data_IF_581669798897
#
_entry.id   IF_581669798897
#
_cell.length_a   1.000
_cell.length_b   1.000
_cell.length_c   1.000
_cell.angle_alpha   90.00
_cell.angle_beta   90.00
_cell.angle_gamma   90.00
#
_symmetry.space_group_name_H-M   'P 1'
#
loop_
_entity.id
_entity.type
_entity.pdbx_description
1 polymer ?
#
# COMPACT_ATOMS: atom_id res chain seq x y z
N UNK A 1 -35.67 -51.69 -30.03
CA UNK A 1 -33.98 -51.87 -30.21
C UNK A 1 -34.54 -52.95 -31.17
N UNK A 2 -33.52 -52.61 -32.58
CA UNK A 2 -33.27 -53.85 -33.59
C UNK A 2 -32.14 -54.29 -33.26
N UNK A 3 -31.88 -55.47 -33.40
CA UNK A 3 -30.65 -56.65 -32.82
C UNK A 3 -29.23 -56.79 -33.70
N UNK A 4 -28.96 -55.64 -34.53
CA UNK A 4 -27.97 -55.94 -35.32
C UNK A 4 -26.86 -54.76 -34.95
N UNK A 5 -25.47 -55.38 -34.63
CA UNK A 5 -24.50 -54.69 -34.17
C UNK A 5 -24.90 -53.98 -33.44
N UNK A 6 -24.24 -54.49 -32.03
CA UNK A 6 -23.12 -53.68 -30.65
C UNK A 6 -22.31 -54.01 -31.01
N UNK A 7 -21.53 -52.66 -31.62
CA UNK A 7 -19.90 -52.34 -30.99
C UNK A 7 -20.16 -51.47 -29.77
N UNK A 8 -19.43 -52.13 -28.31
CA UNK A 8 -18.83 -51.40 -27.54
C UNK A 8 -18.75 -50.24 -27.34
N UNK A 9 -18.52 -49.06 -28.63
CA UNK A 9 -18.01 -48.19 -28.94
C UNK A 9 -19.11 -47.18 -29.02
N UNK A 10 -20.48 -47.65 -29.74
CA UNK A 10 -21.16 -46.96 -29.97
C UNK A 10 -22.37 -46.17 -29.20
N UNK A 11 -21.97 -46.98 -27.57
CA UNK A 11 -22.20 -46.44 -26.49
C UNK A 11 -21.53 -45.37 -25.56
N UNK A 12 -20.58 -44.86 -26.45
CA UNK A 12 -20.05 -44.00 -25.34
C UNK A 12 -19.85 -42.58 -25.78
N UNK A 13 -20.61 -41.79 -25.20
CA UNK A 13 -20.60 -40.59 -25.90
C UNK A 13 -19.46 -39.39 -24.63
N UNK A 14 -18.65 -38.97 -25.29
CA UNK A 14 -17.79 -37.79 -24.38
C UNK A 14 -18.46 -36.45 -24.33
N UNK A 15 -18.34 -35.79 -23.00
CA UNK A 15 -19.21 -34.69 -23.08
C UNK A 15 -17.70 -34.03 -22.30
N UNK A 16 -17.33 -33.14 -22.71
CA UNK A 16 -16.30 -31.70 -22.27
C UNK A 16 -17.06 -30.87 -22.13
N UNK A 17 -16.79 -29.72 -21.03
CA UNK A 17 -17.89 -28.74 -20.51
C UNK A 17 -16.16 -27.85 -20.00
N UNK A 18 -15.95 -26.69 -20.62
CA UNK A 18 -15.01 -25.59 -20.30
C UNK A 18 -15.62 -24.78 -19.51
N UNK A 19 -14.87 -25.20 -17.76
CA UNK A 19 -15.23 -24.46 -16.56
C UNK A 19 -14.30 -23.09 -16.56
N UNK A 20 -15.07 -21.74 -16.32
CA UNK A 20 -14.00 -20.80 -15.90
C UNK A 20 -14.62 -20.65 -14.70
N UNK A 21 -13.84 -20.33 -13.78
CA UNK A 21 -13.69 -19.80 -12.52
C UNK A 21 -13.55 -18.09 -12.69
N UNK A 22 -14.70 -17.66 -11.61
CA UNK A 22 -14.94 -16.25 -11.57
C UNK A 22 -13.99 -15.85 -10.30
N UNK A 23 -12.99 -15.21 -10.09
CA UNK A 23 -12.19 -14.79 -8.42
C UNK A 23 -13.44 -14.10 -7.89
N UNK A 24 -13.43 -13.88 -6.24
CA UNK A 24 -14.75 -12.50 -5.78
C UNK A 24 -13.44 -12.66 -4.90
N UNK A 25 -12.76 -10.75 -4.72
CA UNK A 25 -11.73 -10.47 -4.25
C UNK A 25 -12.47 -9.75 -3.25
N UNK A 26 -11.88 -8.92 -2.07
CA UNK A 26 -12.43 -7.83 -1.32
C UNK A 26 -11.53 -7.06 -0.63
N UNK A 27 -11.46 -5.87 -1.04
CA UNK A 27 -9.96 -5.09 -0.66
C UNK A 27 -10.62 -4.02 0.23
N UNK A 28 -10.32 -3.92 1.79
CA UNK A 28 -10.53 -2.54 2.43
C UNK A 28 -8.93 -2.62 3.36
N UNK A 29 -9.33 -0.87 3.48
CA UNK A 29 -8.15 -0.42 4.10
C UNK A 29 -8.34 0.15 5.36
N UNK A 30 -7.63 0.09 6.51
CA UNK A 30 -8.02 0.72 7.71
C UNK A 30 -6.23 2.29 7.77
N UNK A 31 -6.69 3.33 8.57
CA UNK A 31 -5.80 4.14 9.14
C UNK A 31 -6.07 4.22 9.91
N UNK A 32 -4.91 4.61 10.93
CA UNK A 32 -4.89 5.11 12.41
C UNK A 32 -5.40 6.56 12.58
N UNK A 33 -4.89 7.34 11.33
CA UNK A 33 -5.07 8.54 11.27
C UNK A 33 -5.69 9.40 10.23
N UNK A 34 -7.41 10.29 10.29
CA UNK A 34 -7.93 10.02 9.09
C UNK A 34 -7.54 11.24 8.89
N UNK A 35 -6.93 12.37 9.87
CA UNK A 35 -7.23 13.99 9.62
C UNK A 35 -6.48 14.27 11.19
N UNK A 36 -5.18 15.01 10.18
CA UNK A 36 -4.11 15.78 10.94
C UNK A 36 -4.54 17.07 10.92
N UNK A 37 -4.02 18.08 12.01
CA UNK A 37 -4.51 19.59 11.84
C UNK A 37 -3.25 19.75 12.57
N UNK A 38 -1.98 20.64 11.06
CA UNK A 38 -1.24 21.65 11.68
C UNK A 38 -1.66 22.91 11.83
N UNK A 39 -0.82 22.67 13.38
CA UNK A 39 -0.80 23.71 14.30
C UNK A 39 0.46 24.59 13.92
N UNK A 40 0.40 25.58 12.78
CA UNK A 40 1.50 26.73 12.89
C UNK A 40 2.43 27.21 14.15
N UNK A 41 3.39 27.16 13.91
CA UNK A 41 4.27 27.32 14.90
C UNK A 41 4.05 26.41 16.71
N UNK A 42 4.72 25.84 16.65
CA UNK A 42 4.58 25.99 18.34
C UNK A 42 5.53 24.29 18.82
N UNK A 43 6.82 24.34 18.83
CA UNK A 43 7.87 23.34 19.41
C UNK A 43 6.94 21.74 19.16
N UNK A 44 7.44 21.33 17.84
CA UNK A 44 7.55 20.04 17.51
C UNK A 44 9.45 19.91 17.88
N UNK A 45 9.24 18.84 18.51
CA UNK A 45 10.66 18.00 18.70
C UNK A 45 11.44 17.58 17.54
N UNK A 46 12.12 17.62 17.16
CA UNK A 46 12.93 17.30 15.81
C UNK A 46 13.31 16.15 15.38
N UNK A 47 12.10 15.27 15.92
CA UNK A 47 11.77 13.60 15.50
C UNK A 47 10.46 13.30 15.26
N UNK A 48 9.44 14.75 15.59
CA UNK A 48 7.92 14.28 15.96
C UNK A 48 6.62 14.36 15.08
N UNK A 49 7.13 14.18 14.00
CA UNK A 49 6.10 14.52 13.20
C UNK A 49 4.98 13.45 13.06
N UNK A 50 3.30 12.91 13.18
CA UNK A 50 2.60 12.13 13.41
C UNK A 50 3.00 10.73 12.22
N UNK A 51 2.81 9.87 12.68
CA UNK A 51 2.78 8.76 11.94
C UNK A 51 1.31 7.85 11.58
N UNK A 52 1.55 8.14 9.94
CA UNK A 52 0.29 7.62 9.74
C UNK A 52 0.31 6.33 9.12
N UNK A 53 -0.35 5.32 9.78
CA UNK A 53 -0.35 3.91 9.47
C UNK A 53 -1.46 3.75 8.61
N UNK A 54 -1.52 2.88 7.42
CA UNK A 54 -2.30 2.71 6.30
C UNK A 54 -2.03 1.01 6.44
N UNK A 55 -3.82 -0.18 7.05
CA UNK A 55 -3.22 -1.04 6.55
C UNK A 55 -4.33 -1.57 5.46
N UNK A 56 -3.99 -2.52 4.72
CA UNK A 56 -4.87 -3.02 3.41
C UNK A 56 -5.35 -4.45 4.05
N UNK A 57 -6.18 -5.02 3.75
CA UNK A 57 -6.02 -6.67 3.61
C UNK A 57 -6.85 -7.28 2.29
N UNK A 58 -6.63 -8.07 1.72
CA UNK A 58 -7.10 -8.75 0.31
C UNK A 58 -7.74 -9.72 1.44
N UNK A 59 -9.26 -10.11 0.90
CA UNK A 59 -9.77 -11.06 1.13
C UNK A 59 -10.29 -11.89 0.03
N UNK A 60 -10.37 -13.20 -0.43
CA UNK A 60 -10.92 -13.92 -1.10
C UNK A 60 -12.39 -14.89 -0.21
N UNK A 61 -13.36 -14.12 -0.82
CA UNK A 61 -14.54 -14.41 -0.79
C UNK A 61 -14.96 -15.65 -1.61
N UNK A 62 -14.46 -15.95 -2.31
CA UNK A 62 -15.00 -17.41 -3.49
C UNK A 62 -14.20 -18.78 -2.86
N UNK A 63 -14.21 -19.76 -3.43
CA UNK A 63 -14.57 -20.81 -3.01
C UNK A 63 -12.62 -21.72 -3.70
N UNK A 64 -12.12 -21.09 -4.20
CA UNK A 64 -10.70 -21.73 -4.90
C UNK A 64 -9.53 -20.70 -4.72
N UNK A 65 -8.49 -21.24 -4.56
CA UNK A 65 -7.01 -20.50 -4.01
C UNK A 65 -6.83 -19.48 -4.89
N UNK A 66 -6.56 -17.93 -5.43
CA UNK A 66 -6.22 -17.08 -6.51
C UNK A 66 -4.75 -17.16 -5.84
N UNK A 67 -3.96 -17.05 -7.24
CA UNK A 67 -2.75 -16.81 -7.10
C UNK A 67 -2.00 -15.77 -8.07
N UNK A 68 -0.87 -15.18 -8.19
CA UNK A 68 -0.60 -13.86 -8.58
C UNK A 68 -0.84 -12.19 -8.65
N UNK A 69 -1.90 -12.44 -7.33
CA UNK A 69 -2.83 -10.74 -7.10
C UNK A 69 -1.70 -10.17 -6.53
N UNK A 70 -1.94 -9.09 -6.96
CA UNK A 70 -0.56 -7.91 -7.28
C UNK A 70 -1.41 -6.72 -6.74
N UNK A 71 -1.15 -5.93 -5.66
CA UNK A 71 -1.77 -4.76 -5.53
C UNK A 71 -1.26 -3.53 -5.54
N UNK A 72 -1.61 -2.23 -6.16
CA UNK A 72 -0.46 -1.37 -6.19
C UNK A 72 -1.40 -0.17 -5.24
N UNK A 73 -0.44 0.20 -4.71
CA UNK A 73 -1.10 1.19 -3.89
C UNK A 73 -0.03 2.50 -3.73
N UNK A 74 -1.18 3.77 -4.15
CA UNK A 74 -0.35 5.10 -4.17
C UNK A 74 -0.51 5.69 -3.06
N UNK A 75 0.43 5.88 -2.26
CA UNK A 75 0.24 6.53 -1.48
C UNK A 75 0.47 8.29 -0.74
N UNK A 76 -0.55 9.10 -0.41
CA UNK A 76 0.11 10.65 -0.58
C UNK A 76 1.02 10.79 -0.36
N UNK A 77 2.33 11.43 -0.68
CA UNK A 77 3.64 11.84 -0.63
C UNK A 77 3.91 13.21 -0.68
N UNK A 78 2.94 13.66 -1.76
CA UNK A 78 3.47 14.95 -2.48
C UNK A 78 2.38 16.14 -1.74
N UNK A 79 2.63 16.97 -1.68
CA UNK A 79 1.45 17.98 -1.67
C UNK A 79 1.85 19.01 -3.27
N UNK A 80 0.85 20.26 -2.94
CA UNK A 80 1.45 21.43 -3.61
C UNK A 80 2.59 21.43 -4.10
N UNK A 81 3.03 21.82 -5.42
CA UNK A 81 4.05 22.01 -6.29
C UNK A 81 4.95 20.72 -5.94
N UNK A 82 4.70 19.40 -5.34
CA UNK A 82 5.32 18.51 -5.43
C UNK A 82 6.27 18.26 -4.03
N UNK A 83 6.03 19.30 -3.59
CA UNK A 83 6.54 19.21 -2.28
C UNK A 83 6.25 17.52 -1.51
N UNK A 84 7.36 16.65 -0.98
CA UNK A 84 7.41 15.91 -0.16
C UNK A 84 6.64 16.08 1.32
N UNK A 85 5.29 15.51 1.74
CA UNK A 85 4.76 15.69 2.75
C UNK A 85 4.74 14.34 3.73
N UNK A 86 4.96 13.22 3.04
CA UNK A 86 4.68 12.04 3.35
C UNK A 86 5.92 11.28 2.98
N UNK A 87 6.43 10.22 3.68
CA UNK A 87 7.29 9.32 3.05
C UNK A 87 7.16 8.04 3.79
N UNK A 88 7.19 7.08 2.93
CA UNK A 88 6.90 5.71 3.68
C UNK A 88 8.60 4.90 4.42
N UNK A 89 8.04 5.05 5.76
CA UNK A 89 9.25 4.89 6.12
C UNK A 89 9.92 3.70 6.82
N UNK A 90 8.08 2.30 6.83
CA UNK A 90 8.51 0.83 6.42
C UNK A 90 7.13 -0.09 5.84
N UNK A 91 7.64 -1.03 5.82
CA UNK A 91 6.22 -1.48 5.39
C UNK A 91 6.15 -3.10 6.18
N UNK A 92 4.97 -3.82 6.66
CA UNK A 92 5.04 -4.86 7.47
C UNK A 92 3.94 -5.69 7.07
N UNK A 93 4.53 -7.01 6.54
CA UNK A 93 3.55 -7.96 5.56
C UNK A 93 3.46 -8.70 6.00
N UNK A 94 2.15 -9.50 5.92
CA UNK A 94 2.01 -10.75 6.28
C UNK A 94 1.69 -11.95 5.83
N UNK A 95 2.05 -13.11 5.16
CA UNK A 95 1.84 -13.40 3.47
C UNK A 95 1.89 -12.76 2.74
N UNK A 96 2.49 -11.51 1.99
CA UNK A 96 2.81 -10.59 1.23
C UNK A 96 4.47 -10.33 1.20
N UNK A 97 4.85 -10.68 -0.27
CA UNK A 97 6.28 -9.90 -0.56
C UNK A 97 6.19 -8.47 -1.49
N UNK A 98 6.44 -7.67 -0.45
CA UNK A 98 6.61 -6.02 -0.96
C UNK A 98 7.89 -5.81 -2.01
N UNK A 99 7.24 -5.43 -3.09
CA UNK A 99 7.89 -5.14 -4.07
C UNK A 99 8.66 -3.58 -4.00
N UNK A 100 9.37 -2.90 -4.97
CA UNK A 100 10.05 -1.77 -5.50
C UNK A 100 8.91 -0.83 -4.56
N UNK A 101 10.18 0.29 -3.85
CA UNK A 101 9.06 1.61 -3.15
C UNK A 101 9.91 2.51 -4.09
N UNK A 102 8.91 3.25 -5.06
CA UNK A 102 9.20 4.38 -5.84
C UNK A 102 9.10 5.46 -5.05
N UNK A 103 10.73 6.14 -4.12
CA UNK A 103 10.77 7.20 -3.47
C UNK A 103 10.81 8.29 -4.89
N UNK A 104 10.40 9.22 -4.44
CA UNK A 104 9.31 9.66 -3.48
C UNK A 104 8.29 9.58 -3.44
N UNK A 105 7.59 8.88 -4.82
CA UNK A 105 6.31 9.03 -4.83
C UNK A 105 5.05 8.02 -4.52
N UNK A 106 5.68 7.49 -3.08
CA UNK A 106 4.58 7.26 -2.39
C UNK A 106 4.07 5.89 -3.02
N UNK A 107 4.47 5.08 -3.72
CA UNK A 107 4.33 3.74 -4.69
C UNK A 107 4.73 2.81 -4.02
N UNK A 108 3.68 1.50 -3.12
CA UNK A 108 3.81 0.27 -2.53
C UNK A 108 3.27 -1.04 -3.81
N UNK A 109 4.11 -1.25 -4.12
CA UNK A 109 3.67 -2.87 -4.53
C UNK A 109 3.88 -3.95 -3.70
N UNK A 110 2.72 -4.77 -3.40
CA UNK A 110 2.48 -5.89 -2.65
C UNK A 110 2.39 -7.04 -3.52
N UNK A 111 2.79 -8.10 -3.44
CA UNK A 111 2.10 -9.40 -4.17
C UNK A 111 2.05 -10.39 -3.54
N UNK A 112 0.96 -10.85 -3.26
CA UNK A 112 0.71 -11.83 -2.06
C UNK A 112 0.68 -13.17 -2.57
N UNK A 113 1.33 -13.92 -1.59
CA UNK A 113 1.45 -15.68 -2.01
C UNK A 113 -0.15 -15.86 -1.96
N UNK A 114 -0.04 -17.30 -2.68
CA UNK A 114 -1.32 -18.41 -2.63
C UNK A 114 -2.07 -18.08 -1.64
N UNK A 115 -3.41 -18.08 -1.32
CA UNK A 115 -3.89 -17.51 -0.12
C UNK A 115 -5.49 -18.31 0.22
N UNK A 116 -5.57 -19.02 1.14
CA UNK A 116 -7.19 -19.11 1.44
C UNK A 116 -7.15 -18.18 3.01
N UNK A 117 -6.41 -17.91 3.19
CA UNK A 117 -6.79 -17.38 4.81
C UNK A 117 -6.13 -15.70 4.38
N UNK A 118 -6.93 -14.29 4.47
CA UNK A 118 -6.95 -12.74 3.96
C UNK A 118 -5.13 -12.61 4.59
N UNK A 119 -4.41 -12.65 3.58
CA UNK A 119 -3.38 -11.58 3.65
C UNK A 119 -3.38 -10.44 4.04
N UNK A 120 -2.64 -9.60 4.75
CA UNK A 120 -2.65 -8.52 5.42
C UNK A 120 -1.42 -7.59 5.02
N UNK A 121 -1.32 -6.19 4.79
CA UNK A 121 -0.38 -5.53 4.62
C UNK A 121 -0.60 -4.13 5.09
N UNK A 122 0.79 -3.61 5.88
CA UNK A 122 1.09 -2.05 6.55
C UNK A 122 1.91 -1.13 5.94
N UNK A 123 1.39 -0.63 5.56
CA UNK A 123 2.51 0.99 5.60
C UNK A 123 2.30 1.89 6.05
N UNK A 124 3.29 2.41 6.74
CA UNK A 124 3.98 3.48 7.64
C UNK A 124 4.04 4.62 6.85
N UNK A 125 3.80 5.47 7.28
CA UNK A 125 4.36 6.88 6.27
C UNK A 125 4.61 7.88 7.80
N UNK A 126 5.35 8.73 7.20
CA UNK A 126 5.97 9.67 8.15
C UNK A 126 6.29 10.97 7.53
N UNK A 127 6.23 12.24 7.56
CA UNK A 127 6.18 13.62 7.54
C UNK A 127 7.91 13.47 7.30
N UNK A 128 8.70 14.24 6.09
CA UNK A 128 10.20 14.25 6.31
C UNK A 128 10.52 15.21 7.42
N UNK A 129 11.53 15.00 8.37
CA UNK A 129 11.88 15.86 8.81
C UNK A 129 12.59 17.12 8.17
N UNK A 130 12.57 18.12 8.77
CA UNK A 130 13.17 19.03 8.11
C UNK A 130 14.85 19.24 9.01
N UNK A 131 15.71 18.90 8.24
CA UNK A 131 17.14 18.89 8.21
C UNK A 131 17.34 20.67 8.74
N UNK A 132 17.82 20.49 9.91
CA UNK A 132 17.94 21.76 10.04
C UNK A 132 19.29 22.27 9.11
N UNK A 133 18.45 23.44 8.28
CA UNK A 133 19.17 24.69 7.81
C UNK A 133 20.03 24.81 8.48
N UNK A 134 21.16 25.43 8.90
CA UNK A 134 22.08 25.62 10.30
C UNK A 134 21.84 27.20 10.04
N UNK A 135 21.14 27.70 10.83
CA UNK A 135 20.46 29.08 11.06
C UNK A 135 21.54 29.23 12.40
N UNK A 136 22.99 30.02 11.70
CA UNK A 136 23.84 30.41 13.16
C UNK A 136 23.23 31.23 14.02
N UNK A 137 23.06 30.99 14.88
CA UNK A 137 22.70 32.08 15.66
C UNK A 137 23.18 33.48 15.79
N UNK A 138 23.00 34.80 14.89
CA UNK A 138 23.48 35.91 14.67
C UNK A 138 23.32 36.49 15.99
N UNK A 139 24.59 36.27 16.84
CA UNK A 139 24.92 37.25 18.23
C UNK A 139 24.42 38.50 18.17
N UNK A 140 23.30 38.97 19.16
CA UNK A 140 22.44 39.92 19.62
C UNK A 140 23.92 41.71 19.65
N UNK A 141 24.87 41.19 19.35
CA UNK A 141 26.13 42.43 19.85
C UNK A 141 26.13 43.22 18.10
N UNK A 142 25.88 42.96 17.19
CA UNK A 142 25.99 43.05 15.74
C UNK A 142 24.97 44.25 15.29
N UNK A 143 24.20 44.80 16.15
CA UNK A 143 23.01 45.42 15.64
C UNK A 143 23.12 46.93 16.78
N UNK A 144 24.40 47.61 16.37
CA UNK A 144 24.65 49.09 17.05
C UNK A 144 25.52 49.72 16.02
N UNK A 145 25.16 50.22 14.80
CA UNK A 145 25.61 51.09 13.74
C UNK A 145 24.91 51.39 12.83
N UNK A 146 23.53 51.61 12.66
CA UNK A 146 23.10 52.77 12.44
C UNK A 146 21.66 53.13 12.56
N UNK A 147 22.18 54.37 13.45
CA UNK A 147 21.79 55.75 13.10
C UNK A 147 23.01 56.61 13.50
N UNK A 148 22.61 57.34 12.81
CA UNK A 148 23.67 58.55 11.98
C UNK A 148 22.63 59.23 10.94
#
# INVERSE_FOLDING_TARGET
SDSTEVTPQDNVVEISVPILYQPNLFLSSNTNLHRYEVHPLGTFSHNSGPEFTTRVKVQNLGCYPVQNVTLHMALPALGQHRATILSVNHVLAENVSVGDTERPFGVVFLLFKPFFFPPQASCVLKSPNEEGTGVVPVSPEDLQDVER
#
